data_IF_852667703592
#
_entry.id   IF_852667703592
#
_cell.length_a   1.000
_cell.length_b   1.000
_cell.length_c   1.000
_cell.angle_alpha   90.00
_cell.angle_beta   90.00
_cell.angle_gamma   90.00
#
_symmetry.space_group_name_H-M   'P 1'
#
loop_
_entity.id
_entity.type
_entity.pdbx_description
1 polymer ?
#
# COMPACT_ATOMS: atom_id res chain seq x y z
N UNK A 1 -26.00 58.17 16.24
CA UNK A 1 -27.06 58.39 17.45
C UNK A 1 -26.72 59.26 18.48
N UNK A 2 -25.57 59.53 18.84
CA UNK A 2 -25.55 60.15 20.10
C UNK A 2 -24.79 62.15 19.52
N UNK A 3 -25.23 62.42 18.59
CA UNK A 3 -24.34 63.29 18.20
C UNK A 3 -24.30 65.01 18.95
N UNK A 4 -25.91 65.25 19.48
CA UNK A 4 -25.74 66.16 20.85
C UNK A 4 -24.92 66.28 22.03
N UNK A 5 -25.23 65.29 22.38
CA UNK A 5 -25.06 64.95 23.67
C UNK A 5 -23.14 65.19 23.72
N UNK A 6 -22.69 64.08 22.56
CA UNK A 6 -21.47 64.35 22.16
C UNK A 6 -20.70 65.76 22.16
N UNK A 7 -21.45 66.80 21.27
CA UNK A 7 -21.09 68.19 21.20
C UNK A 7 -21.14 69.05 22.14
N UNK A 8 -22.21 68.83 23.24
CA UNK A 8 -22.45 69.58 24.30
C UNK A 8 -21.10 68.75 25.46
N UNK A 9 -20.87 67.20 25.43
CA UNK A 9 -19.49 67.04 26.22
C UNK A 9 -18.23 67.92 25.98
N UNK A 10 -18.13 67.93 24.60
CA UNK A 10 -17.01 68.28 23.71
C UNK A 10 -17.02 70.06 24.38
N UNK A 11 -17.99 70.58 23.96
CA UNK A 11 -18.25 72.36 24.34
C UNK A 11 -18.22 72.50 25.51
N UNK A 12 -18.55 71.92 26.98
CA UNK A 12 -18.44 72.28 27.84
C UNK A 12 -17.03 71.71 28.56
N UNK A 13 -16.31 71.46 27.95
CA UNK A 13 -14.46 70.62 28.61
C UNK A 13 -13.98 71.87 27.77
N UNK A 14 -12.77 72.25 28.87
CA UNK A 14 -11.80 73.65 28.51
C UNK A 14 -10.85 73.04 28.15
N UNK A 15 -10.03 72.03 28.02
CA UNK A 15 -9.00 71.42 26.34
C UNK A 15 -9.92 70.04 25.99
N UNK A 16 -8.45 69.55 24.89
CA UNK A 16 -9.08 68.51 24.55
C UNK A 16 -8.82 67.08 25.53
N UNK A 17 -7.86 66.90 26.32
CA UNK A 17 -7.57 65.46 27.29
C UNK A 17 -9.21 65.76 28.06
N UNK A 18 -9.48 66.76 29.04
CA UNK A 18 -10.38 66.83 29.54
C UNK A 18 -12.04 66.15 28.95
N UNK A 19 -11.71 66.67 27.64
CA UNK A 19 -13.30 66.51 26.41
C UNK A 19 -12.62 64.82 26.76
N UNK A 20 -11.78 64.48 26.02
CA UNK A 20 -11.49 62.95 25.58
C UNK A 20 -11.62 62.28 27.11
N UNK A 21 -11.46 61.82 28.13
CA UNK A 21 -12.11 61.54 29.46
C UNK A 21 -13.34 61.47 29.90
N UNK A 22 -14.23 62.87 29.52
CA UNK A 22 -15.59 62.62 29.67
C UNK A 22 -16.14 61.96 28.61
N UNK A 23 -15.54 61.63 27.32
CA UNK A 23 -16.11 61.03 26.15
C UNK A 23 -16.03 59.56 26.66
N UNK A 24 -14.77 59.15 27.37
CA UNK A 24 -14.36 57.73 27.48
C UNK A 24 -15.24 57.53 29.25
N UNK A 25 -15.69 58.37 29.72
CA UNK A 25 -16.28 58.13 30.82
C UNK A 25 -17.69 57.98 30.86
N UNK A 26 -18.37 59.12 30.12
CA UNK A 26 -19.89 58.87 29.52
C UNK A 26 -20.37 57.98 28.88
N UNK A 27 -19.98 57.67 27.56
CA UNK A 27 -19.92 56.73 26.65
C UNK A 27 -19.02 54.98 26.49
N UNK A 28 -18.75 55.00 27.83
CA UNK A 28 -17.40 53.67 27.75
C UNK A 28 -16.79 53.08 26.59
N UNK A 29 -16.05 54.43 26.41
CA UNK A 29 -15.04 54.18 25.07
C UNK A 29 -13.68 54.08 25.27
N UNK A 30 -13.11 53.72 24.43
CA UNK A 30 -11.65 53.81 24.68
C UNK A 30 -10.72 55.05 24.67
N UNK A 31 -9.50 55.61 25.14
CA UNK A 31 -8.92 56.57 24.76
C UNK A 31 -8.85 56.72 23.18
N UNK A 32 -8.38 55.69 22.15
CA UNK A 32 -8.50 55.68 21.16
C UNK A 32 -9.76 55.89 20.53
N UNK A 33 -10.87 55.28 20.56
CA UNK A 33 -12.37 55.93 20.02
C UNK A 33 -12.50 56.89 20.88
N UNK A 34 -12.34 57.63 21.77
CA UNK A 34 -12.63 59.30 22.24
C UNK A 34 -11.35 60.27 20.93
N UNK A 35 -10.41 59.85 21.34
CA UNK A 35 -9.48 60.25 20.32
C UNK A 35 -10.03 60.59 18.87
N UNK A 36 -10.32 59.73 18.39
CA UNK A 36 -10.95 59.42 16.77
C UNK A 36 -12.02 60.45 16.80
N UNK A 37 -12.95 60.00 17.55
CA UNK A 37 -14.47 61.37 17.65
C UNK A 37 -14.00 62.46 17.39
N UNK A 38 -12.94 63.01 18.63
CA UNK A 38 -12.23 64.73 18.51
C UNK A 38 -11.84 64.59 17.14
N UNK A 39 -11.23 63.92 16.61
CA UNK A 39 -10.18 63.98 15.50
C UNK A 39 -11.31 64.17 14.23
N UNK A 40 -12.69 63.79 14.40
CA UNK A 40 -13.64 64.08 13.33
C UNK A 40 -13.68 65.49 12.51
N UNK A 41 -14.26 65.58 11.19
CA UNK A 41 -14.40 66.68 10.22
C UNK A 41 -15.68 66.34 10.86
N UNK A 42 -16.34 68.07 10.62
CA UNK A 42 -18.55 68.19 10.21
C UNK A 42 -18.76 67.54 9.10
N UNK A 43 -17.91 67.14 8.27
CA UNK A 43 -18.26 66.78 6.49
C UNK A 43 -18.96 65.18 6.79
N UNK A 44 -17.72 64.56 7.71
CA UNK A 44 -18.36 62.73 7.64
C UNK A 44 -19.63 62.81 8.44
N UNK A 45 -20.37 63.57 8.86
CA UNK A 45 -21.87 63.59 9.89
C UNK A 45 -23.21 64.14 8.54
N UNK A 46 -22.71 64.13 7.38
CA UNK A 46 -23.07 63.60 6.17
C UNK A 46 -24.39 61.77 6.21
N UNK A 47 -25.64 62.21 5.60
CA UNK A 47 -25.96 60.66 5.14
C UNK A 47 -24.73 59.78 4.42
N UNK A 48 -24.76 60.76 3.11
CA UNK A 48 -23.70 59.71 2.29
C UNK A 48 -22.71 59.42 3.23
N UNK A 49 -22.03 60.17 3.85
CA UNK A 49 -20.77 59.24 4.90
C UNK A 49 -21.24 58.10 5.87
N UNK A 50 -22.01 58.24 6.31
CA UNK A 50 -22.57 57.42 7.21
C UNK A 50 -23.08 55.90 6.57
N UNK A 51 -23.99 56.37 5.85
CA UNK A 51 -24.61 54.66 4.54
C UNK A 51 -22.86 54.42 4.06
N UNK A 52 -21.88 55.15 3.80
CA UNK A 52 -20.75 54.19 3.44
C UNK A 52 -20.46 53.85 4.55
N UNK A 53 -19.71 54.15 5.57
CA UNK A 53 -19.60 53.43 6.87
C UNK A 53 -20.17 52.46 7.43
N UNK A 54 -21.06 52.73 7.38
CA UNK A 54 -22.39 51.12 7.54
C UNK A 54 -21.95 49.90 6.64
N UNK A 55 -21.61 50.44 5.32
CA UNK A 55 -21.62 49.17 4.13
C UNK A 55 -20.34 49.14 4.47
N UNK A 56 -19.22 49.34 4.57
CA UNK A 56 -17.28 49.26 5.18
C UNK A 56 -18.30 48.44 6.51
N UNK A 57 -18.57 48.86 7.35
CA UNK A 57 -18.95 48.35 8.54
C UNK A 57 -19.35 46.74 8.32
N UNK A 58 -20.04 46.46 7.12
CA UNK A 58 -20.71 45.68 6.76
C UNK A 58 -20.21 44.66 6.05
N UNK A 59 -18.92 45.22 5.44
CA UNK A 59 -18.03 44.28 4.31
C UNK A 59 -17.01 43.54 5.40
N UNK A 60 -16.34 44.69 6.01
CA UNK A 60 -15.94 44.39 7.57
C UNK A 60 -15.87 43.07 8.21
N UNK A 61 -17.17 43.37 8.56
CA UNK A 61 -18.00 42.26 9.28
C UNK A 61 -18.03 40.79 8.68
N UNK A 62 -18.06 40.75 7.41
CA UNK A 62 -18.24 39.64 6.76
C UNK A 62 -16.85 39.04 6.56
N UNK A 63 -15.71 40.01 6.06
CA UNK A 63 -14.47 39.42 5.89
C UNK A 63 -14.28 38.68 7.68
N UNK A 64 -14.42 39.46 8.85
CA UNK A 64 -14.43 38.72 9.77
C UNK A 64 -14.78 37.69 10.42
N UNK A 65 -15.86 37.24 9.87
CA UNK A 65 -16.77 35.93 9.67
C UNK A 65 -16.53 34.76 9.02
N UNK A 66 -15.74 35.25 8.07
CA UNK A 66 -14.87 34.29 7.04
C UNK A 66 -13.73 33.77 7.65
N UNK A 67 -12.87 35.20 7.68
CA UNK A 67 -11.79 34.54 8.16
C UNK A 67 -12.06 33.67 9.89
N UNK A 68 -12.42 33.83 10.70
CA UNK A 68 -12.95 32.95 11.71
C UNK A 68 -13.34 31.64 11.36
N UNK A 69 -14.63 31.48 10.02
CA UNK A 69 -14.85 30.59 9.77
C UNK A 69 -13.52 29.43 9.26
N UNK A 70 -12.86 29.59 8.49
CA UNK A 70 -11.91 29.15 7.85
C UNK A 70 -10.18 28.86 9.43
N UNK A 71 -10.14 29.63 9.94
CA UNK A 71 -9.38 29.42 11.41
C UNK A 71 -10.43 27.89 12.42
N UNK A 72 -11.71 28.25 12.40
CA UNK A 72 -11.98 27.31 12.93
C UNK A 72 -12.38 25.94 12.76
N UNK A 73 -12.39 25.95 11.04
CA UNK A 73 -12.29 24.25 10.46
C UNK A 73 -11.29 24.02 9.45
N UNK A 74 -10.79 22.75 10.00
CA UNK A 74 -9.52 22.36 9.38
C UNK A 74 -10.11 21.83 7.98
N UNK A 75 -11.46 21.76 7.73
CA UNK A 75 -11.69 20.79 6.65
C UNK A 75 -12.15 22.30 5.32
N UNK A 76 -12.32 23.48 5.99
CA UNK A 76 -12.46 24.69 5.15
C UNK A 76 -10.73 25.05 4.80
N UNK A 77 -9.82 24.94 5.51
CA UNK A 77 -8.45 25.04 5.23
C UNK A 77 -8.07 24.42 4.42
N UNK A 78 -7.67 23.18 4.74
CA UNK A 78 -7.68 22.12 3.47
C UNK A 78 -8.05 21.86 2.25
N UNK A 79 -8.94 22.25 2.57
CA UNK A 79 -10.04 22.58 0.70
C UNK A 79 -9.61 24.07 0.45
N UNK A 80 -9.10 25.24 1.21
CA UNK A 80 -8.52 26.27 -0.01
C UNK A 80 -7.04 26.06 -0.31
N UNK A 81 -6.24 24.79 0.59
CA UNK A 81 -4.81 24.66 0.30
C UNK A 81 -4.88 23.99 -1.16
N UNK A 82 -5.87 22.82 -0.55
CA UNK A 82 -5.65 21.96 -1.68
C UNK A 82 -6.29 22.89 -3.33
N UNK A 83 -6.75 23.77 -3.28
CA UNK A 83 -7.43 24.73 -4.50
C UNK A 83 -5.86 25.41 -5.07
N UNK A 84 -5.51 26.11 -3.81
CA UNK A 84 -3.80 26.59 -4.32
C UNK A 84 -2.94 26.19 -5.03
N UNK A 85 -2.79 24.79 -4.38
CA UNK A 85 -1.62 24.10 -4.76
C UNK A 85 -2.10 23.23 -5.81
N UNK A 86 -3.29 23.03 -6.56
CA UNK A 86 -3.91 22.78 -7.88
C UNK A 86 -3.48 23.82 -9.02
N UNK A 87 -3.87 25.17 -8.28
CA UNK A 87 -3.70 26.22 -9.35
C UNK A 87 -1.91 26.40 -9.52
N UNK A 88 -1.09 26.34 -8.21
CA UNK A 88 0.70 26.28 -8.45
C UNK A 88 0.73 25.05 -9.39
N UNK A 89 0.47 24.44 -9.14
CA UNK A 89 0.65 23.23 -9.96
C UNK A 89 0.25 23.18 -11.58
N UNK A 90 -0.40 23.97 -11.98
CA UNK A 90 -1.06 24.10 -13.20
C UNK A 90 -0.18 25.28 -13.57
N UNK A 91 0.07 26.43 -13.18
CA UNK A 91 0.56 27.52 -13.24
C UNK A 91 2.13 27.32 -13.58
N UNK A 92 2.82 26.23 -12.61
CA UNK A 92 3.94 26.30 -12.84
C UNK A 92 4.86 24.62 -13.18
N UNK A 93 3.60 23.36 -13.71
CA UNK A 93 3.81 22.29 -13.57
C UNK A 93 4.65 22.37 -15.02
N UNK A 94 6.03 21.50 -15.21
CA UNK A 94 6.17 20.85 -15.87
C UNK A 94 6.26 19.08 -16.42
N UNK A 95 6.68 18.80 -17.60
CA UNK A 95 6.40 17.53 -17.94
C UNK A 95 7.65 17.10 -17.06
N UNK A 96 7.80 15.38 -16.82
CA UNK A 96 9.07 14.79 -16.07
C UNK A 96 9.58 14.74 -17.27
N UNK A 97 10.79 15.00 -16.96
CA UNK A 97 12.05 14.84 -17.99
C UNK A 97 12.47 13.68 -18.03
N UNK A 98 12.58 12.60 -16.80
CA UNK A 98 13.48 11.48 -16.82
C UNK A 98 11.73 10.32 -16.92
N UNK A 99 12.54 9.30 -17.56
CA UNK A 99 11.25 8.48 -17.55
C UNK A 99 11.89 6.72 -16.24
N UNK A 100 11.34 6.58 -15.34
CA UNK A 100 11.70 5.95 -14.93
C UNK A 100 11.54 4.70 -15.22
N UNK A 101 12.35 3.91 -16.03
CA UNK A 101 12.67 2.31 -16.30
C UNK A 101 13.01 1.09 -15.36
N UNK A 102 12.25 0.02 -15.51
CA UNK A 102 12.61 -0.80 -14.76
C UNK A 102 14.18 -1.09 -14.81
N UNK A 103 14.80 -1.41 -13.37
CA UNK A 103 16.30 -1.54 -13.28
C UNK A 103 16.54 -2.63 -14.33
N UNK A 104 17.04 -2.54 -15.34
CA UNK A 104 17.85 -3.91 -16.54
C UNK A 104 18.80 -4.06 -15.63
N UNK A 105 18.41 -5.41 -15.00
CA UNK A 105 19.51 -5.84 -13.31
C UNK A 105 18.90 -6.05 -12.44
N UNK A 106 17.92 -6.61 -11.94
CA UNK A 106 16.57 -7.17 -11.03
C UNK A 106 17.70 -9.17 -11.73
N UNK A 107 18.97 -9.46 -11.04
CA UNK A 107 18.83 -10.53 -11.38
C UNK A 107 18.17 -11.12 -10.47
N UNK A 108 17.37 -11.89 -10.54
CA UNK A 108 16.93 -13.17 -9.81
C UNK A 108 17.41 -13.90 -9.67
N UNK A 109 17.41 -14.83 -8.04
CA UNK A 109 19.25 -15.56 -7.75
C UNK A 109 18.46 -16.84 -8.76
N UNK A 110 16.98 -17.18 -9.85
CA UNK A 110 17.08 -17.49 -11.13
C UNK A 110 17.80 -17.69 -12.38
N UNK A 111 18.23 -16.42 -12.71
CA UNK A 111 18.89 -16.21 -13.71
C UNK A 111 20.36 -16.26 -13.33
N UNK A 112 20.61 -16.81 -12.00
CA UNK A 112 21.99 -17.60 -12.00
C UNK A 112 22.09 -19.05 -11.84
N UNK A 113 20.89 -19.92 -12.46
CA UNK A 113 20.82 -21.00 -11.99
C UNK A 113 20.67 -21.60 -13.40
N UNK A 114 21.59 -22.65 -13.63
CA UNK A 114 21.57 -23.44 -14.92
C UNK A 114 19.89 -24.04 -15.54
N UNK A 115 19.88 -23.78 -16.31
CA UNK A 115 18.57 -24.59 -16.90
C UNK A 115 18.82 -26.26 -17.52
N UNK A 116 18.70 -27.24 -16.65
CA UNK A 116 19.00 -28.30 -16.41
C UNK A 116 17.78 -29.41 -16.39
N UNK A 117 17.94 -30.49 -16.88
CA UNK A 117 16.91 -31.92 -16.55
C UNK A 117 17.16 -32.72 -15.18
N UNK A 118 16.80 -32.63 -14.23
CA UNK A 118 16.63 -32.86 -12.78
C UNK A 118 16.08 -33.94 -12.89
N UNK A 119 16.04 -35.24 -12.46
CA UNK A 119 14.95 -36.20 -11.79
C UNK A 119 14.55 -35.76 -10.32
N UNK A 120 13.57 -35.20 -9.85
CA UNK A 120 12.74 -35.11 -8.69
C UNK A 120 12.37 -36.73 -8.31
N UNK A 121 12.38 -36.97 -7.15
CA UNK A 121 12.31 -38.18 -6.32
C UNK A 121 11.81 -37.83 -5.13
N UNK A 122 10.22 -38.48 -4.78
CA UNK A 122 9.78 -38.35 -3.59
C UNK A 122 9.39 -39.91 -2.92
N UNK A 123 9.95 -40.03 -1.76
CA UNK A 123 9.30 -40.86 -1.08
C UNK A 123 8.38 -40.95 -0.22
N UNK A 124 7.90 -42.04 0.27
CA UNK A 124 6.58 -42.76 0.55
C UNK A 124 6.40 -41.64 1.84
N UNK A 125 7.94 -41.94 3.31
CA UNK A 125 7.57 -41.08 4.26
C UNK A 125 7.85 -39.32 4.01
N UNK A 126 7.66 -38.65 2.88
CA UNK A 126 7.85 -37.37 2.53
C UNK A 126 8.96 -36.61 2.54
N UNK A 127 10.26 -38.02 1.63
CA UNK A 127 11.34 -36.73 1.36
C UNK A 127 11.66 -37.00 0.29
N UNK A 128 12.11 -35.55 -0.18
CA UNK A 128 12.08 -35.31 -1.33
C UNK A 128 13.51 -34.83 -1.83
N UNK A 129 14.33 -34.76 -3.25
CA UNK A 129 15.09 -34.78 -3.54
C UNK A 129 15.55 -34.64 -4.87
N UNK A 130 16.39 -34.20 -5.49
CA UNK A 130 16.64 -33.86 -7.37
C UNK A 130 18.22 -34.56 -7.16
N UNK A 131 17.83 -35.01 -8.18
CA UNK A 131 19.44 -35.27 -8.67
C UNK A 131 19.63 -35.28 -10.68
N UNK A 132 20.66 -34.59 -10.92
CA UNK A 132 21.21 -34.58 -12.23
C UNK A 132 20.27 -35.74 -13.07
N UNK A 133 19.61 -35.78 -14.25
CA UNK A 133 19.27 -37.05 -15.26
C UNK A 133 20.81 -38.14 -15.50
N UNK A 134 21.80 -37.35 -15.40
CA UNK A 134 23.01 -37.81 -15.92
C UNK A 134 23.37 -39.04 -14.76
N UNK A 135 22.75 -38.96 -13.59
CA UNK A 135 23.67 -39.55 -12.48
C UNK A 135 22.46 -41.19 -12.79
N UNK A 136 21.64 -41.55 -13.26
CA UNK A 136 21.05 -42.36 -13.63
C UNK A 136 21.06 -43.05 -15.14
N UNK A 137 22.38 -42.91 -15.47
CA UNK A 137 22.79 -43.52 -16.70
C UNK A 137 22.64 -45.03 -16.82
N UNK A 138 21.58 -45.80 -17.44
CA UNK A 138 21.76 -47.33 -17.94
C UNK A 138 23.03 -47.51 -18.25
N UNK A 139 22.90 -49.12 -17.29
CA UNK A 139 23.53 -49.84 -17.81
C UNK A 139 23.44 -50.51 -18.79
N UNK A 140 24.22 -51.24 -19.46
CA UNK A 140 24.07 -51.86 -21.07
C UNK A 140 23.89 -53.39 -20.42
N UNK A 141 22.58 -54.02 -20.33
CA UNK A 141 21.96 -55.66 -20.19
C UNK A 141 22.37 -55.99 -19.13
N UNK A 142 21.39 -56.35 -18.92
CA UNK A 142 20.50 -57.71 -17.67
C UNK A 142 20.82 -57.76 -16.57
N UNK A 143 21.87 -56.86 -15.29
CA UNK A 143 21.63 -56.99 -14.10
C UNK A 143 20.71 -56.09 -13.44
N UNK A 144 20.34 -56.73 -11.97
CA UNK A 144 19.19 -56.04 -11.76
C UNK A 144 19.86 -54.63 -11.05
N UNK A 145 18.83 -53.50 -11.30
CA UNK A 145 19.13 -52.68 -11.47
C UNK A 145 20.02 -51.61 -10.43
N UNK A 146 20.34 -50.85 -10.76
CA UNK A 146 21.17 -49.66 -9.82
C UNK A 146 20.12 -48.69 -9.02
N UNK A 147 20.87 -49.22 -7.55
CA UNK A 147 20.61 -48.50 -6.20
C UNK A 147 20.23 -47.12 -6.07
N UNK A 148 18.80 -47.45 -6.43
CA UNK A 148 18.51 -45.66 -6.35
C UNK A 148 18.23 -44.70 -4.98
N UNK A 149 18.00 -44.95 -4.08
CA UNK A 149 17.62 -44.92 -2.63
C UNK A 149 18.32 -45.46 -2.10
N UNK A 150 19.02 -45.48 -0.36
CA UNK A 150 19.06 -46.59 0.93
C UNK A 150 17.65 -46.19 1.88
N UNK A 151 16.91 -47.21 1.25
CA UNK A 151 15.89 -47.07 2.13
C UNK A 151 16.15 -48.10 3.76
N UNK A 152 15.36 -47.38 4.82
CA UNK A 152 15.23 -48.43 5.65
C UNK A 152 13.90 -49.39 4.94
N UNK A 153 13.95 -50.69 6.00
CA UNK A 153 12.99 -51.68 5.14
C UNK A 153 11.58 -51.47 5.46
N UNK A 154 10.64 -50.06 4.87
CA UNK A 154 9.65 -49.63 4.84
C UNK A 154 9.55 -48.35 4.24
N UNK A 155 10.58 -47.65 3.74
CA UNK A 155 10.62 -46.61 2.93
C UNK A 155 10.71 -46.98 1.57
N UNK A 156 10.30 -45.93 0.36
CA UNK A 156 10.01 -46.45 -0.59
C UNK A 156 9.93 -45.25 -1.86
N UNK A 157 10.31 -45.06 -3.00
CA UNK A 157 9.98 -44.05 -4.23
C UNK A 157 8.87 -43.72 -4.60
N UNK A 158 7.48 -43.23 -4.22
CA UNK A 158 6.47 -43.32 -4.70
C UNK A 158 6.01 -42.57 -5.89
N UNK A 159 6.99 -41.00 -6.05
CA UNK A 159 6.94 -40.52 -7.45
C UNK A 159 7.97 -40.27 -7.77
N UNK A 160 8.66 -40.51 -8.84
CA UNK A 160 9.99 -40.46 -10.25
C UNK A 160 9.29 -39.22 -11.14
N UNK A 161 9.79 -38.27 -11.20
CA UNK A 161 9.27 -37.58 -12.56
C UNK A 161 10.96 -36.76 -13.54
N UNK A 162 10.80 -36.13 -14.30
CA UNK A 162 11.89 -35.20 -15.10
C UNK A 162 11.09 -34.12 -14.96
N UNK A 163 11.88 -33.02 -14.44
CA UNK A 163 11.31 -31.67 -14.38
C UNK A 163 12.77 -30.72 -14.59
N UNK A 164 12.91 -29.57 -15.53
CA UNK A 164 13.60 -28.70 -15.14
C UNK A 164 13.90 -28.03 -14.03
N UNK A 165 15.37 -27.39 -14.02
CA UNK A 165 15.79 -26.41 -12.89
C UNK A 165 14.53 -25.50 -12.41
N UNK A 166 14.08 -24.50 -13.55
CA UNK A 166 13.04 -23.58 -13.54
C UNK A 166 11.35 -24.36 -13.61
N UNK A 167 11.26 -25.30 -13.91
CA UNK A 167 9.97 -25.76 -13.57
C UNK A 167 9.23 -25.52 -12.13
N UNK A 168 8.36 -25.75 -11.90
CA UNK A 168 7.72 -25.50 -10.50
C UNK A 168 6.74 -26.81 -10.23
N UNK A 169 7.60 -27.17 -9.04
CA UNK A 169 6.84 -28.37 -8.46
C UNK A 169 5.47 -27.75 -7.71
N UNK A 170 4.62 -28.08 -8.44
CA UNK A 170 3.30 -28.48 -7.39
C UNK A 170 2.79 -29.16 -6.32
N UNK A 171 2.81 -28.69 -5.16
CA UNK A 171 2.25 -29.63 -4.11
C UNK A 171 0.87 -29.64 -3.22
N UNK A 172 0.42 -30.46 -3.61
CA UNK A 172 -1.13 -30.69 -3.02
C UNK A 172 -1.30 -31.59 -1.60
N UNK A 173 -1.94 -30.87 -0.82
CA UNK A 173 -2.10 -31.78 0.72
C UNK A 173 -3.92 -32.31 0.65
N UNK A 174 -3.93 -33.43 1.88
CA UNK A 174 -4.90 -34.01 1.89
C UNK A 174 -6.28 -32.82 1.99
N UNK A 175 -5.66 -31.71 3.12
CA UNK A 175 -6.62 -30.47 3.48
C UNK A 175 -6.94 -29.88 2.51
N UNK A 176 -6.28 -29.92 0.84
CA UNK A 176 -6.87 -29.30 0.03
C UNK A 176 -5.76 -27.96 -0.30
N UNK A 177 -4.76 -27.79 0.62
CA UNK A 177 -4.17 -26.60 0.22
C UNK A 177 -2.97 -26.94 -0.94
N UNK A 178 -2.65 -25.69 -1.62
CA UNK A 178 -1.74 -25.85 -2.61
C UNK A 178 -0.75 -24.95 -2.64
N UNK A 179 0.63 -25.75 -3.17
CA UNK A 179 2.10 -25.12 -2.62
C UNK A 179 2.75 -25.29 -3.72
N UNK A 180 3.94 -24.47 -4.02
CA UNK A 180 4.30 -24.77 -4.93
C UNK A 180 6.24 -23.94 -4.96
N UNK A 181 6.86 -24.97 -5.30
CA UNK A 181 8.42 -24.41 -5.28
C UNK A 181 9.34 -24.64 -6.47
N UNK A 182 10.10 -23.72 -6.92
CA UNK A 182 10.85 -24.21 -7.93
C UNK A 182 11.57 -25.28 -7.71
N UNK A 183 11.89 -26.62 -8.73
CA UNK A 183 12.99 -27.08 -8.65
C UNK A 183 14.36 -26.80 -8.39
N UNK A 184 14.76 -26.28 -8.57
CA UNK A 184 15.85 -25.56 -8.18
C UNK A 184 16.36 -25.39 -6.67
N UNK A 185 14.95 -25.09 -5.84
CA UNK A 185 14.60 -24.91 -4.71
C UNK A 185 14.94 -26.03 -3.79
N UNK A 186 14.48 -27.29 -4.40
CA UNK A 186 14.98 -28.87 -4.13
C UNK A 186 16.11 -29.21 -3.45
N UNK A 187 16.34 -29.22 -2.58
CA UNK A 187 18.12 -30.01 -2.14
C UNK A 187 18.33 -30.73 -3.06
N UNK A 188 20.04 -30.67 -3.60
CA UNK A 188 20.58 -31.84 -4.06
C UNK A 188 20.62 -32.71 -2.97
N UNK A 189 20.89 -33.98 -3.47
CA UNK A 189 21.15 -34.82 -2.81
C UNK A 189 21.54 -36.16 -3.47
N UNK A 190 23.03 -36.89 -3.10
CA UNK A 190 23.91 -38.30 -3.96
C UNK A 190 22.39 -39.06 -3.97
N UNK A 191 22.61 -40.45 -4.65
CA UNK A 191 21.83 -41.78 -5.14
C UNK A 191 20.82 -42.04 -4.15
N UNK A 192 22.41 -42.58 -2.70
CA UNK A 192 22.07 -43.28 -2.00
C UNK A 192 21.75 -42.18 -0.87
N UNK A 193 21.31 -41.08 -0.49
CA UNK A 193 20.78 -40.32 0.17
C UNK A 193 19.03 -39.76 0.51
N UNK A 194 18.55 -40.12 1.23
CA UNK A 194 17.25 -39.74 1.28
C UNK A 194 16.70 -38.53 1.20
N UNK A 195 17.78 -37.35 1.25
CA UNK A 195 16.84 -36.07 0.96
C UNK A 195 16.60 -35.20 2.08
N UNK A 196 15.22 -34.45 1.74
CA UNK A 196 14.89 -33.46 2.83
C UNK A 196 13.38 -33.85 2.89
N UNK A 197 12.98 -33.95 4.14
CA UNK A 197 11.58 -33.59 4.31
C UNK A 197 10.76 -32.74 3.75
N UNK A 198 9.66 -33.26 3.54
CA UNK A 198 8.81 -32.57 2.17
C UNK A 198 8.43 -30.98 2.93
N UNK A 199 7.52 -31.80 4.40
CA UNK A 199 7.08 -31.03 5.40
C UNK A 199 7.98 -29.65 5.91
N UNK A 200 9.40 -29.53 6.09
CA UNK A 200 10.19 -28.71 6.53
C UNK A 200 10.39 -27.48 5.04
N UNK A 201 10.05 -27.93 3.80
CA UNK A 201 10.09 -27.09 3.05
C UNK A 201 9.03 -26.47 1.96
N UNK A 202 8.25 -26.50 3.04
CA UNK A 202 6.86 -25.76 3.00
C UNK A 202 6.06 -25.38 4.12
N UNK A 203 7.01 -25.74 5.33
CA UNK A 203 6.54 -25.16 6.77
C UNK A 203 5.03 -25.52 6.69
N UNK A 204 4.75 -26.71 6.72
CA UNK A 204 3.54 -26.99 6.65
C UNK A 204 3.20 -27.25 8.25
N UNK A 205 1.66 -27.16 8.98
CA UNK A 205 1.18 -27.91 9.98
C UNK A 205 1.25 -29.27 10.38
N UNK A 206 1.80 -29.42 11.35
CA UNK A 206 2.20 -30.92 12.20
C UNK A 206 1.34 -32.24 11.60
N UNK A 207 -0.21 -32.18 10.78
CA UNK A 207 -0.90 -32.82 10.70
C UNK A 207 -1.19 -32.93 9.28
N UNK A 208 -0.38 -31.91 8.39
CA UNK A 208 -0.92 -32.13 6.89
C UNK A 208 -0.02 -32.86 6.31
N UNK A 209 -0.82 -33.78 5.34
CA UNK A 209 -0.46 -34.90 4.92
C UNK A 209 -0.58 -34.54 3.08
N UNK A 210 0.45 -35.16 2.07
CA UNK A 210 0.39 -34.67 0.84
C UNK A 210 -0.13 -35.66 0.32
N UNK A 211 -1.04 -35.44 -1.04
CA UNK A 211 -2.56 -35.73 -1.29
C UNK A 211 -1.20 -36.05 -3.25
N UNK A 212 -0.38 -35.32 -3.60
CA UNK A 212 -0.22 -34.88 -5.19
C UNK A 212 0.92 -34.36 -4.84
N UNK A 213 1.88 -34.74 -6.04
CA UNK A 213 2.78 -33.66 -6.66
C UNK A 213 3.04 -33.61 -7.61
N UNK A 214 3.11 -32.77 -8.61
CA UNK A 214 3.14 -32.35 -10.20
C UNK A 214 4.15 -31.50 -10.48
N UNK A 215 5.02 -32.00 -11.75
CA UNK A 215 5.75 -31.02 -12.57
C UNK A 215 4.79 -30.02 -13.20
N UNK A 216 4.98 -28.62 -12.97
CA UNK A 216 4.61 -27.71 -14.29
C UNK A 216 5.19 -26.80 -14.88
N UNK A 217 6.02 -26.94 -16.18
CA UNK A 217 6.52 -25.80 -16.85
C UNK A 217 5.87 -23.89 -16.60
N UNK A 218 5.00 -24.18 -17.28
CA UNK A 218 3.68 -22.88 -17.24
C UNK A 218 2.40 -23.17 -16.52
N UNK A 219 1.93 -21.94 -15.97
CA UNK A 219 0.66 -21.70 -15.65
C UNK A 219 0.29 -21.20 -16.63
N UNK A 220 -1.00 -22.36 -17.42
CA UNK A 220 -1.69 -21.83 -18.77
C UNK A 220 -3.45 -22.16 -18.63
N UNK A 221 -4.09 -21.34 -19.11
CA UNK A 221 -5.57 -21.46 -19.36
C UNK A 221 -5.82 -22.56 -20.22
N UNK A 222 -5.29 -23.36 -20.94
CA UNK A 222 -5.33 -24.56 -21.65
C UNK A 222 -5.60 -25.80 -21.01
N UNK A 223 -4.43 -25.46 -19.89
CA UNK A 223 -4.67 -26.61 -18.70
C UNK A 223 -4.83 -26.84 -17.97
N UNK A 224 -5.79 -28.26 -17.26
CA UNK A 224 -6.52 -28.16 -16.14
C UNK A 224 -6.37 -29.12 -15.52
N UNK A 225 -6.06 -28.72 -14.18
CA UNK A 225 -6.01 -29.43 -12.83
C UNK A 225 -7.43 -30.40 -12.55
N UNK A 226 -7.39 -31.73 -12.20
CA UNK A 226 -8.50 -32.36 -11.99
C UNK A 226 -8.29 -33.28 -10.36
N UNK A 227 -9.46 -32.54 -9.45
CA UNK A 227 -9.34 -33.35 -7.82
C UNK A 227 -10.17 -34.11 -8.22
N UNK A 228 -10.15 -35.13 -7.18
CA UNK A 228 -11.49 -36.29 -6.59
C UNK A 228 -11.16 -35.93 -5.23
N UNK A 229 -12.16 -36.20 -4.53
CA UNK A 229 -12.06 -36.20 -2.81
C UNK A 229 -12.77 -37.49 -2.91
N UNK A 230 -13.09 -37.85 -1.62
CA UNK A 230 -13.03 -38.94 -0.63
C UNK A 230 -14.61 -39.57 -1.04
N UNK A 231 -15.12 -38.57 -0.82
CA UNK A 231 -16.82 -37.73 -1.18
C UNK A 231 -17.42 -37.98 -2.67
N UNK A 232 -16.72 -38.37 -3.24
CA UNK A 232 -16.72 -38.49 -4.81
C UNK A 232 -17.12 -37.08 -5.44
N UNK A 233 -16.78 -36.10 -4.69
CA UNK A 233 -16.90 -34.74 -5.39
C UNK A 233 -15.26 -34.35 -6.23
N UNK A 234 -16.18 -33.95 -7.73
CA UNK A 234 -14.75 -33.92 -8.56
C UNK A 234 -14.86 -32.06 -9.04
N UNK A 235 -13.37 -31.33 -9.05
CA UNK A 235 -13.45 -30.41 -9.21
C UNK A 235 -12.36 -30.25 -10.21
N UNK A 236 -12.97 -29.89 -11.68
CA UNK A 236 -11.85 -29.19 -12.54
C UNK A 236 -11.60 -28.03 -12.22
N UNK A 237 -10.11 -27.44 -12.46
CA UNK A 237 -9.42 -25.62 -12.46
C UNK A 237 -8.62 -25.57 -13.66
N UNK A 238 -8.36 -24.28 -14.33
CA UNK A 238 -7.51 -23.96 -15.14
C UNK A 238 -6.26 -24.06 -14.02
N UNK A 239 -5.10 -24.34 -14.89
CA UNK A 239 -4.00 -24.15 -14.01
C UNK A 239 -3.37 -23.16 -14.31
N UNK A 240 -3.49 -21.74 -14.71
CA UNK A 240 -3.53 -20.49 -14.74
C UNK A 240 -3.57 -19.72 -13.08
N UNK A 241 -4.78 -20.38 -12.58
CA UNK A 241 -5.46 -19.56 -10.83
C UNK A 241 -4.46 -20.27 -10.43
N UNK A 242 -3.53 -20.99 -10.40
CA UNK A 242 -2.47 -21.05 -9.44
C UNK A 242 -1.23 -20.59 -9.50
N UNK A 243 -1.12 -20.01 -10.72
CA UNK A 243 0.17 -18.97 -10.53
C UNK A 243 0.80 -18.11 -9.53
N UNK A 244 -0.33 -17.69 -8.79
CA UNK A 244 -0.31 -16.64 -7.49
C UNK A 244 -0.39 -17.27 -6.22
N UNK A 245 0.27 -18.29 -5.85
CA UNK A 245 0.37 -18.62 -4.90
C UNK A 245 0.59 -17.38 -3.64
N UNK A 246 -0.47 -17.13 -2.54
CA UNK A 246 0.18 -16.41 -1.47
C UNK A 246 0.34 -16.87 -0.60
N UNK A 247 2.57 -16.71 -0.28
CA UNK A 247 2.52 -17.31 0.87
C UNK A 247 2.32 -16.62 1.78
#
# INVERSE_FOLDING_TARGET
DNIDEVIKVIRGSKDTDTASRRLQDSFELTERQAKAILDMRLARLTGLEVEKLEEELSEVRALIKEFREILDSEEVRMGILKEELREIAKRYGDDRRTEITAAVGSFNVEDLIVEEDMVVTLSHQGYVKRLPVDTYRAQRRGGRGLRGMDTKEEDWVEGMFIASTHDYLMIFTRRGQCYWKKVWEIPVSGRTSRGKPIINLLNLAEDEQIAAVLPVREFSDDKYLLFGTRLGVVKKTALSAYGNVRT
#
